data_IF_720177409183
#
_entry.id   IF_720177409183
#
_cell.length_a   1.000
_cell.length_b   1.000
_cell.length_c   1.000
_cell.angle_alpha   90.00
_cell.angle_beta   90.00
_cell.angle_gamma   90.00
#
_symmetry.space_group_name_H-M   'P 1'
#
loop_
_entity.id
_entity.type
_entity.pdbx_description
1 polymer ?
#
# COMPACT_ATOMS: atom_id res chain seq x y z
N UNK A 1 -15.08 -0.29 -20.87
CA UNK A 1 -14.62 0.44 -20.49
C UNK A 1 -15.28 1.65 -21.51
N UNK A 2 -16.61 1.92 -20.65
CA UNK A 2 -17.05 3.22 -20.80
C UNK A 2 -16.37 4.26 -22.02
N UNK A 3 -16.52 4.98 -22.25
CA UNK A 3 -15.85 6.66 -23.13
C UNK A 3 -15.59 7.33 -22.16
N UNK A 4 -14.70 8.11 -22.21
CA UNK A 4 -14.04 9.48 -20.83
C UNK A 4 -13.36 8.30 -19.57
N UNK A 5 -13.25 7.25 -19.41
CA UNK A 5 -13.16 6.79 -18.15
C UNK A 5 -11.29 7.10 -17.98
N UNK A 6 -10.97 7.09 -19.45
CA UNK A 6 -9.30 7.37 -19.31
C UNK A 6 -8.60 8.84 -18.60
N UNK A 7 -9.85 9.59 -18.56
CA UNK A 7 -9.68 10.71 -18.44
C UNK A 7 -9.97 10.59 -16.91
N UNK A 8 -10.90 10.33 -16.13
CA UNK A 8 -11.48 10.08 -14.79
C UNK A 8 -10.13 9.37 -14.32
N UNK A 9 -9.21 8.79 -14.82
CA UNK A 9 -8.38 7.65 -13.92
C UNK A 9 -7.30 8.87 -14.00
N UNK A 10 -6.97 10.21 -14.42
CA UNK A 10 -6.00 11.16 -14.26
C UNK A 10 -6.38 12.34 -13.53
N UNK A 11 -7.71 12.43 -13.29
CA UNK A 11 -8.21 13.85 -12.73
C UNK A 11 -8.09 13.93 -11.67
N UNK A 12 -8.16 14.91 -10.55
CA UNK A 12 -7.90 15.17 -9.29
C UNK A 12 -9.65 15.54 -9.01
N UNK A 13 -10.95 15.36 -9.58
CA UNK A 13 -12.21 15.50 -9.41
C UNK A 13 -12.57 13.96 -9.35
N UNK A 14 -12.31 12.98 -9.39
CA UNK A 14 -12.14 11.42 -8.84
C UNK A 14 -11.55 10.93 -7.74
N UNK A 15 -12.67 10.08 -7.39
CA UNK A 15 -11.53 9.29 -5.99
C UNK A 15 -11.64 8.02 -6.73
N UNK A 16 -10.34 7.44 -5.93
CA UNK A 16 -9.90 5.77 -6.24
C UNK A 16 -10.18 5.28 -5.09
N UNK A 17 -11.09 4.26 -5.23
CA UNK A 17 -11.65 2.95 -4.13
C UNK A 17 -10.88 1.47 -4.69
N UNK A 18 -10.50 0.58 -3.93
CA UNK A 18 -10.42 -0.37 -4.05
C UNK A 18 -11.43 -1.22 -3.86
N UNK A 19 -12.08 -2.22 -4.63
CA UNK A 19 -13.30 -2.43 -4.62
C UNK A 19 -13.10 -4.46 -4.95
N UNK A 20 -13.82 -4.90 -4.73
CA UNK A 20 -14.02 -6.72 -4.78
C UNK A 20 -14.30 -6.78 -6.08
N UNK A 21 -13.62 -7.46 -7.07
CA UNK A 21 -13.98 -7.93 -7.99
C UNK A 21 -14.21 -9.36 -7.83
N UNK A 22 -15.04 -10.09 -8.24
CA UNK A 22 -14.93 -11.54 -8.69
C UNK A 22 -15.79 -12.36 -9.82
N UNK A 23 -15.45 -13.28 -10.27
CA UNK A 23 -16.71 -13.54 -11.21
C UNK A 23 -16.48 -12.56 -12.42
N UNK A 24 -15.27 -12.04 -12.71
CA UNK A 24 -15.62 -11.18 -14.33
C UNK A 24 -16.69 -9.97 -13.22
N UNK A 25 -17.20 -9.73 -12.28
CA UNK A 25 -17.74 -9.02 -12.26
C UNK A 25 -17.17 -7.84 -10.86
N UNK A 26 -17.69 -6.80 -10.83
CA UNK A 26 -17.62 -5.72 -9.40
C UNK A 26 -19.05 -6.78 -8.79
N UNK A 27 -18.63 -6.54 -7.65
CA UNK A 27 -19.40 -7.04 -6.48
C UNK A 27 -20.42 -5.64 -6.30
N UNK A 28 -20.64 -4.36 -6.75
CA UNK A 28 -21.40 -3.17 -6.75
C UNK A 28 -22.01 -3.66 -8.27
N UNK A 29 -21.93 -4.64 -9.14
CA UNK A 29 -22.39 -4.26 -11.16
C UNK A 29 -23.63 -4.50 -10.74
N UNK A 30 -24.17 -5.00 -9.98
CA UNK A 30 -26.07 -5.23 -9.99
C UNK A 30 -27.02 -4.20 -9.78
N UNK A 31 -26.11 -2.97 -9.53
CA UNK A 31 -26.88 -1.82 -9.51
C UNK A 31 -27.22 -0.74 -10.47
N UNK A 32 -26.68 -1.36 -11.73
CA UNK A 32 -26.72 -0.45 -12.92
C UNK A 32 -26.38 0.90 -13.14
N UNK A 33 -25.28 1.07 -12.38
CA UNK A 33 -24.39 2.64 -12.51
C UNK A 33 -23.81 2.30 -13.76
N UNK A 34 -23.30 3.30 -14.40
CA UNK A 34 -22.22 3.59 -15.14
C UNK A 34 -20.83 3.83 -14.42
N UNK A 35 -19.73 2.93 -14.28
CA UNK A 35 -18.79 2.57 -13.28
C UNK A 35 -17.58 2.57 -14.56
N UNK A 36 -16.66 3.45 -14.17
CA UNK A 36 -15.26 3.37 -14.51
C UNK A 36 -14.18 2.52 -13.71
N UNK A 37 -14.06 1.53 -14.26
CA UNK A 37 -13.02 0.62 -13.10
C UNK A 37 -11.77 0.19 -14.27
N UNK A 38 -10.88 -0.27 -13.58
CA UNK A 38 -9.44 -0.99 -13.61
C UNK A 38 -9.24 -2.09 -13.37
N UNK A 39 -9.57 -3.67 -13.10
CA UNK A 39 -9.39 -5.01 -12.63
C UNK A 39 -7.39 -4.34 -12.34
N UNK A 40 -7.55 -4.87 -11.12
CA UNK A 40 -6.23 -4.58 -10.59
C UNK A 40 -5.14 -6.12 -10.02
N UNK A 41 -6.32 -6.57 -9.58
CA UNK A 41 -6.10 -8.15 -9.83
C UNK A 41 -7.33 -9.13 -9.98
N UNK A 42 -6.87 -9.80 -9.33
CA UNK A 42 -7.84 -11.66 -9.42
C UNK A 42 -8.95 -11.26 -8.53
N UNK A 43 -8.93 -10.32 -7.47
CA UNK A 43 -9.79 -10.29 -6.00
C UNK A 43 -10.23 -8.72 -6.11
N UNK A 44 -9.67 -8.33 -6.55
CA UNK A 44 -10.01 -5.92 -6.99
C UNK A 44 -9.99 -5.61 -7.71
N UNK A 45 -10.42 -4.90 -7.79
CA UNK A 45 -10.55 -3.93 -8.72
C UNK A 45 -10.33 -2.07 -8.36
N UNK A 46 -10.15 -1.00 -9.49
CA UNK A 46 -9.95 0.33 -8.56
C UNK A 46 -11.44 1.35 -9.06
N UNK A 47 -11.92 1.15 -9.07
CA UNK A 47 -13.59 2.30 -9.01
C UNK A 47 -12.75 3.75 -9.28
N UNK A 48 -13.31 4.38 -10.11
CA UNK A 48 -13.15 5.87 -10.07
C UNK A 48 -14.58 6.44 -9.83
N UNK A 49 -14.64 7.27 -8.85
CA UNK A 49 -16.14 7.59 -8.17
C UNK A 49 -15.94 9.48 -8.43
N UNK A 50 -16.79 10.30 -9.04
CA UNK A 50 -16.59 11.45 -9.21
C UNK A 50 -16.90 11.97 -7.48
N UNK A 51 -15.97 12.84 -6.83
CA UNK A 51 -15.93 13.36 -5.76
C UNK A 51 -14.57 13.58 -5.40
N UNK A 52 -14.63 15.15 -4.22
CA UNK A 52 -13.31 15.42 -3.88
C UNK A 52 -13.24 15.01 -2.21
N UNK A 53 -14.11 14.62 -1.77
CA UNK A 53 -14.03 13.68 -0.20
C UNK A 53 -15.14 12.48 -0.22
N UNK A 54 -14.52 11.57 0.25
CA UNK A 54 -15.05 10.28 0.74
C UNK A 54 -16.38 10.63 1.35
N UNK A 55 -17.55 10.38 1.14
CA UNK A 55 -18.48 10.74 1.96
C UNK A 55 -19.56 8.98 2.07
N UNK A 56 -19.73 9.02 3.95
CA UNK A 56 -20.42 7.79 3.97
C UNK A 56 -21.41 7.35 3.45
N UNK A 57 -22.20 6.39 3.13
CA UNK A 57 -23.38 5.85 2.30
C UNK A 57 -23.08 4.83 2.13
N UNK A 58 -24.56 3.73 1.73
CA UNK A 58 -24.48 2.53 1.70
C UNK A 58 -23.68 1.61 1.50
N UNK A 59 -22.69 1.90 0.57
CA UNK A 59 -21.58 1.01 0.02
C UNK A 59 -19.79 1.70 0.81
N UNK A 60 -20.46 2.22 1.77
CA UNK A 60 -18.92 2.52 2.79
C UNK A 60 -17.74 1.76 3.14
N UNK A 61 -18.70 0.49 3.31
CA UNK A 61 -18.55 -1.07 3.79
C UNK A 61 -17.68 -2.07 2.67
N UNK A 62 -18.19 -1.52 1.64
CA UNK A 62 -17.69 -2.24 0.20
C UNK A 62 -16.47 -1.30 -0.72
N UNK A 63 -15.74 -0.03 -0.24
CA UNK A 63 -15.21 0.81 -1.00
C UNK A 63 -13.89 1.32 0.21
N UNK A 64 -13.00 0.90 0.01
CA UNK A 64 -11.49 0.99 0.70
C UNK A 64 -10.53 1.80 -0.48
N UNK A 65 -10.06 2.98 0.74
CA UNK A 65 -9.19 4.54 -0.10
C UNK A 65 -8.20 3.12 0.13
N UNK A 66 -7.63 3.22 -1.05
CA UNK A 66 -6.26 2.86 -1.53
C UNK A 66 -4.92 3.56 -0.78
N UNK A 67 -3.96 3.47 0.26
CA UNK A 67 -2.77 4.09 0.30
C UNK A 67 -2.06 3.35 -0.54
N UNK A 68 -1.86 4.64 -1.65
CA UNK A 68 -0.80 4.18 -2.58
C UNK A 68 0.60 4.87 -1.78
N UNK A 69 1.52 3.65 -1.79
CA UNK A 69 3.11 4.04 -1.38
C UNK A 69 3.87 3.32 -2.33
N UNK A 70 4.46 5.31 -3.01
CA UNK A 70 5.16 5.37 -4.14
C UNK A 70 6.64 4.38 -3.63
N UNK A 71 7.09 4.30 -4.82
CA UNK A 71 8.41 3.92 -4.46
C UNK A 71 9.26 4.96 -3.69
N UNK A 72 9.39 4.59 -2.75
CA UNK A 72 10.78 5.47 -1.91
C UNK A 72 12.11 5.35 -2.41
N UNK A 73 12.03 6.15 -3.24
CA UNK A 73 13.92 6.12 -3.41
C UNK A 73 14.30 6.51 -1.91
N UNK A 74 15.13 5.44 -1.57
CA UNK A 74 15.89 5.35 0.02
C UNK A 74 16.90 6.13 0.26
N UNK A 75 17.74 6.27 -1.34
CA UNK A 75 19.04 7.39 -1.03
C UNK A 75 18.51 8.72 -0.57
N UNK A 76 17.75 9.40 -1.14
CA UNK A 76 17.39 10.51 -0.87
C UNK A 76 16.92 10.89 0.56
N UNK A 77 16.53 9.91 1.17
CA UNK A 77 15.93 9.44 2.78
C UNK A 77 16.99 9.60 3.54
N UNK A 78 17.75 8.67 2.82
CA UNK A 78 19.18 8.11 4.08
C UNK A 78 19.99 9.04 4.08
N UNK A 79 20.04 10.05 2.27
CA UNK A 79 21.28 11.05 2.78
C UNK A 79 20.50 12.11 3.65
N UNK A 80 19.11 12.62 3.61
CA UNK A 80 18.85 13.63 4.78
C UNK A 80 18.48 13.17 6.33
N UNK A 81 18.61 11.76 6.21
CA UNK A 81 17.84 10.92 7.55
C UNK A 81 19.87 11.07 8.37
N UNK A 82 20.77 11.46 7.39
CA UNK A 82 22.35 11.27 7.60
C UNK A 82 22.65 10.03 7.89
N UNK A 83 21.86 8.83 7.62
CA UNK A 83 22.21 7.60 7.66
C UNK A 83 23.35 6.68 6.68
N UNK A 84 23.02 7.91 5.67
CA UNK A 84 24.47 7.20 4.91
C UNK A 84 25.62 8.48 5.18
N UNK A 85 25.61 8.70 5.49
CA UNK A 85 27.28 9.46 6.27
C UNK A 85 27.88 8.45 7.87
N UNK A 86 26.86 8.08 8.02
CA UNK A 86 27.38 6.84 9.44
C UNK A 86 27.62 5.93 8.38
N UNK A 87 27.15 5.29 7.91
CA UNK A 87 27.58 3.98 6.92
C UNK A 87 28.65 4.21 6.22
N UNK A 88 28.99 5.43 5.68
CA UNK A 88 30.65 5.87 5.11
C UNK A 88 31.78 5.78 5.55
N UNK A 89 31.12 6.11 7.14
CA UNK A 89 32.51 5.76 8.31
C UNK A 89 33.16 4.34 8.53
N UNK A 90 34.33 4.56 7.92
CA UNK A 90 35.53 3.70 7.62
C UNK A 90 35.26 2.78 9.23
N UNK A 91 35.47 1.49 9.25
CA UNK A 91 35.52 0.88 10.99
C UNK A 91 34.20 0.84 11.64
N UNK A 92 33.15 1.56 11.30
CA UNK A 92 32.04 1.61 12.10
C UNK A 92 30.75 0.48 11.81
N UNK A 93 31.15 -0.21 10.24
CA UNK A 93 30.51 -1.51 10.04
C UNK A 93 29.07 -1.74 10.56
N UNK A 94 27.88 -0.44 10.56
CA UNK A 94 26.43 -0.18 10.76
C UNK A 94 26.03 -0.72 10.00
N UNK A 95 25.65 -2.15 9.93
CA UNK A 95 24.73 -2.70 8.47
C UNK A 95 23.37 -3.42 9.34
N UNK A 96 23.55 -4.16 10.86
CA UNK A 96 22.82 -3.94 11.14
C UNK A 96 22.49 -5.55 11.53
N UNK A 97 23.72 -6.09 11.11
CA UNK A 97 24.21 -7.48 11.67
C UNK A 97 24.11 -7.90 12.93
N UNK A 98 23.41 -8.62 13.21
CA UNK A 98 23.33 -9.14 14.78
C UNK A 98 22.58 -8.62 15.28
N UNK A 99 21.66 -7.63 14.60
CA UNK A 99 20.67 -6.78 15.41
C UNK A 99 19.19 -7.43 15.12
N UNK A 100 18.15 -7.51 16.07
CA UNK A 100 17.00 -7.82 16.32
C UNK A 100 16.10 -6.47 16.21
N UNK A 101 15.21 -6.38 14.89
CA UNK A 101 14.32 -4.98 14.96
C UNK A 101 13.22 -5.24 15.23
N UNK A 102 11.92 -4.89 16.39
CA UNK A 102 10.68 -5.18 16.16
C UNK A 102 9.75 -4.07 15.98
N UNK A 103 8.48 -4.40 15.34
CA UNK A 103 7.91 -3.41 14.95
C UNK A 103 6.36 -3.79 15.70
N UNK A 104 6.19 -2.92 16.80
CA UNK A 104 4.81 -2.81 17.56
C UNK A 104 3.52 -1.87 16.99
N UNK A 105 3.02 -2.39 16.02
CA UNK A 105 2.04 -1.43 15.67
C UNK A 105 0.61 -1.34 15.54
N UNK A 106 -0.84 -0.90 15.81
CA UNK A 106 -1.64 -1.06 15.88
C UNK A 106 -2.36 -2.63 15.52
N UNK A 107 -1.90 -3.31 14.26
CA UNK A 107 -2.07 -3.87 13.09
C UNK A 107 -1.74 -5.43 13.99
N UNK A 108 -2.38 -5.77 15.04
CA UNK A 108 -2.44 -7.53 15.84
C UNK A 108 -1.51 -8.52 15.49
N UNK A 109 -0.06 -7.98 15.79
CA UNK A 109 1.12 -8.73 15.14
C UNK A 109 2.48 -7.53 15.21
N UNK A 110 2.93 -8.94 16.04
CA UNK A 110 4.85 -8.44 16.16
C UNK A 110 5.35 -8.66 14.62
N UNK A 111 6.03 -7.90 14.40
CA UNK A 111 6.72 -7.95 13.25
C UNK A 111 8.13 -8.15 13.70
N UNK A 112 8.91 -9.45 13.65
CA UNK A 112 10.55 -9.70 14.18
C UNK A 112 11.35 -9.48 12.56
N UNK A 113 12.15 -8.50 12.64
CA UNK A 113 13.43 -8.72 11.73
C UNK A 113 14.25 -8.68 11.90
N UNK A 114 15.10 -10.07 12.16
CA UNK A 114 16.72 -10.62 11.89
C UNK A 114 17.67 -10.62 10.40
N UNK A 115 18.58 -10.01 10.84
CA UNK A 115 19.72 -10.22 9.77
C UNK A 115 20.86 -10.68 10.10
N UNK A 116 21.28 -11.76 9.27
CA UNK A 116 22.77 -12.56 9.85
C UNK A 116 23.83 -12.06 8.82
N UNK A 117 23.74 -11.08 8.11
CA UNK A 117 25.05 -10.67 6.83
C UNK A 117 24.78 -11.54 5.62
N UNK A 118 23.76 -12.65 5.89
CA UNK A 118 23.26 -13.21 4.59
C UNK A 118 22.30 -12.32 3.33
N UNK A 119 21.89 -12.64 2.26
CA UNK A 119 21.00 -11.92 1.93
C UNK A 119 19.41 -12.87 2.32
N UNK A 120 19.04 -13.23 3.14
CA UNK A 120 18.03 -13.85 3.58
C UNK A 120 17.87 -13.07 4.74
N UNK A 121 16.44 -12.59 4.69
CA UNK A 121 16.01 -11.78 6.31
C UNK A 121 15.05 -12.63 6.66
N UNK A 122 14.66 -13.12 7.84
CA UNK A 122 13.94 -13.65 8.93
C UNK A 122 12.69 -13.02 9.24
N UNK A 123 11.81 -13.22 8.65
CA UNK A 123 10.16 -12.17 9.37
C UNK A 123 9.51 -13.64 10.15
N UNK A 124 9.44 -13.07 11.06
CA UNK A 124 8.49 -13.90 12.34
C UNK A 124 7.45 -12.83 12.42
N UNK A 125 6.72 -13.65 13.16
CA UNK A 125 5.23 -12.73 13.51
C UNK A 125 4.70 -13.68 14.70
N UNK A 126 4.89 -12.68 16.02
CA UNK A 126 4.47 -13.17 17.04
C UNK A 126 2.89 -12.32 17.35
N UNK A 127 2.33 -13.47 17.90
CA UNK A 127 0.84 -13.03 18.17
C UNK A 127 0.66 -12.85 19.45
N UNK A 128 1.73 -13.37 20.47
CA UNK A 128 1.40 -13.22 22.28
C UNK A 128 2.42 -11.88 22.89
N UNK A 129 2.33 -10.97 22.74
CA UNK A 129 3.12 -10.06 23.90
C UNK A 129 1.89 -9.51 24.88
#
# INVERSE_FOLDING_TARGET
>A
MPEGCRERIYSEDYLDFLVEYAEDRLVLQDLDLDFCYKVASSHFAVLYEEGKAYTINSFSGVKVIPHCYGLLSSDQVLESAGIAKVRRQVGLNLYGQGVLVGFIDTGERVILLSWNGSREVVIGYGKDF
#
